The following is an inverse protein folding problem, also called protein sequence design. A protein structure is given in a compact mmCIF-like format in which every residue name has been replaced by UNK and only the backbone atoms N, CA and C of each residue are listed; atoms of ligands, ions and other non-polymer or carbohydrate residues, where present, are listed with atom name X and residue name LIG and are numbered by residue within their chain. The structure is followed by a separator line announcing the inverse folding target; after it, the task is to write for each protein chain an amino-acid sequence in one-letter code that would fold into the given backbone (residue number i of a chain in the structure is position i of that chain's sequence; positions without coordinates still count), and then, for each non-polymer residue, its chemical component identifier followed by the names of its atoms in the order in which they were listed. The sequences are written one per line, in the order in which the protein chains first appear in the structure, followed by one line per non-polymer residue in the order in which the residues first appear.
data_IF_614002469983
#
_entry.id   IF_614002469983
#
_cell.length_a   1.000
_cell.length_b   1.000
_cell.length_c   1.000
_cell.angle_alpha   90.00
_cell.angle_beta   90.00
_cell.angle_gamma   90.00
#
_symmetry.space_group_name_H-M   'P 1'
#
loop_
_entity.id
_entity.type
_entity.pdbx_description
1 polymer ?
#
# COMPACT_ATOMS: atom_id res chain seq x y z
N UNK A 1 27.61 9.15 -38.70
CA UNK A 1 28.61 9.81 -37.28
C UNK A 1 28.14 11.07 -36.84
N UNK A 2 28.33 10.98 -35.72
CA UNK A 2 27.57 12.43 -34.97
C UNK A 2 27.95 13.63 -35.23
N UNK A 3 27.44 14.20 -34.62
CA UNK A 3 27.50 15.81 -34.05
C UNK A 3 25.48 16.24 -33.24
N UNK A 4 25.59 15.59 -32.50
CA UNK A 4 24.39 16.14 -31.36
C UNK A 4 24.74 17.80 -31.10
N UNK A 5 24.16 19.09 -30.86
CA UNK A 5 24.00 20.25 -30.24
C UNK A 5 23.00 20.78 -30.32
N UNK A 6 21.94 20.35 -29.02
CA UNK A 6 20.57 21.61 -29.11
C UNK A 6 20.90 22.10 -27.39
N UNK A 7 21.60 22.90 -27.06
CA UNK A 7 21.23 23.67 -26.16
C UNK A 7 20.03 24.68 -26.51
N UNK A 8 19.10 24.00 -25.47
CA UNK A 8 17.99 25.11 -25.80
C UNK A 8 17.49 24.54 -24.37
N UNK A 9 17.62 25.80 -23.42
CA UNK A 9 16.30 26.83 -21.96
C UNK A 9 16.35 25.69 -21.25
N UNK A 10 16.95 25.09 -20.00
CA UNK A 10 16.10 25.14 -18.87
C UNK A 10 15.24 26.03 -18.78
N UNK A 11 14.07 26.12 -18.76
CA UNK A 11 13.06 26.45 -18.25
C UNK A 11 11.73 25.71 -18.19
N UNK A 12 11.82 24.34 -17.70
CA UNK A 12 10.56 23.12 -17.74
C UNK A 12 11.29 22.36 -17.08
N UNK A 13 11.92 22.23 -15.88
CA UNK A 13 12.97 21.12 -15.49
C UNK A 13 11.66 21.15 -13.81
N UNK A 14 10.34 19.95 -14.54
CA UNK A 14 9.35 19.02 -13.47
C UNK A 14 8.38 18.81 -14.40
N UNK A 15 9.20 17.71 -14.91
CA UNK A 15 8.37 16.64 -15.28
C UNK A 15 8.83 15.45 -15.12
N UNK A 16 8.34 14.96 -14.28
CA UNK A 16 9.04 13.65 -13.69
C UNK A 16 7.66 12.99 -12.96
N UNK A 17 6.41 12.48 -13.41
CA UNK A 17 5.52 11.53 -13.47
C UNK A 17 4.87 11.75 -11.97
N UNK A 18 3.88 12.36 -11.77
CA UNK A 18 3.30 12.14 -10.57
C UNK A 18 2.71 10.67 -10.83
N UNK A 19 3.61 9.84 -10.54
CA UNK A 19 2.80 8.60 -11.02
C UNK A 19 1.85 8.08 -9.95
N UNK A 20 0.12 8.61 -10.47
CA UNK A 20 -0.83 9.04 -9.75
C UNK A 20 -1.01 7.12 -9.02
N UNK A 21 -0.46 6.82 -8.21
CA UNK A 21 -0.71 6.04 -6.99
C UNK A 21 -2.06 6.42 -7.00
N UNK A 22 -2.97 6.02 -7.37
CA UNK A 22 -4.46 5.74 -6.97
C UNK A 22 -3.81 5.23 -5.49
N UNK A 23 -4.40 5.77 -4.71
CA UNK A 23 -3.98 5.07 -3.42
C UNK A 23 -5.67 4.99 -3.52
N UNK A 24 -5.64 3.42 -3.69
CA UNK A 24 -6.95 2.41 -3.84
C UNK A 24 -7.15 2.22 -2.10
N UNK A 25 -8.26 3.76 -1.70
CA UNK A 25 -8.59 3.22 -1.00
C UNK A 25 -9.45 2.61 -0.81
N UNK A 26 -9.27 0.96 -0.23
CA UNK A 26 -9.80 0.41 0.37
C UNK A 26 -11.07 0.04 0.65
N UNK A 27 -12.19 0.65 0.58
CA UNK A 27 -13.34 0.78 1.39
C UNK A 27 -14.15 -0.54 1.56
N UNK A 28 -13.66 -1.08 2.14
CA UNK A 28 -14.47 -2.52 2.76
C UNK A 28 -15.75 -2.40 2.67
N UNK A 29 -16.77 -2.50 2.18
CA UNK A 29 -17.83 -2.34 1.97
C UNK A 29 -18.74 -3.89 2.79
N UNK A 30 -19.37 -3.78 3.39
CA UNK A 30 -19.91 -4.75 4.38
C UNK A 30 -20.58 -5.90 2.97
N UNK A 31 -20.32 -7.09 2.93
CA UNK A 31 -21.09 -8.25 1.46
C UNK A 31 -22.27 -7.81 1.89
N UNK A 32 -22.96 -7.21 0.88
CA UNK A 32 -24.04 -6.87 0.19
C UNK A 32 -25.05 -7.82 0.39
N UNK A 33 -25.85 -7.88 1.46
CA UNK A 33 -27.16 -9.01 2.50
C UNK A 33 -28.27 -8.83 0.65
N UNK A 34 -27.65 -8.46 -0.30
CA UNK A 34 -27.89 -8.90 -1.38
C UNK A 34 -27.70 -9.67 -2.60
N UNK A 35 -26.61 -10.25 -1.97
CA UNK A 35 -25.92 -11.30 -2.83
C UNK A 35 -26.70 -12.72 -2.40
N UNK A 36 -27.43 -13.37 -3.69
CA UNK A 36 -27.86 -14.42 -3.54
C UNK A 36 -27.01 -15.83 -3.84
N UNK A 37 -25.88 -15.45 -2.87
CA UNK A 37 -24.82 -16.59 -3.01
C UNK A 37 -23.85 -16.64 -1.54
N UNK A 38 -24.01 -17.19 -0.93
CA UNK A 38 -23.25 -17.30 0.68
C UNK A 38 -21.85 -17.26 0.18
N UNK A 39 -20.74 -16.51 0.67
CA UNK A 39 -19.33 -16.76 0.45
C UNK A 39 -18.80 -18.26 0.35
N UNK A 40 -18.17 -18.45 -0.18
CA UNK A 40 -17.42 -19.78 0.27
C UNK A 40 -16.43 -19.84 1.62
N UNK A 41 -16.94 -20.64 2.24
CA UNK A 41 -15.76 -20.51 3.89
C UNK A 41 -14.35 -19.95 3.64
N UNK A 42 -13.78 -20.46 2.18
CA UNK A 42 -12.24 -20.06 1.91
C UNK A 42 -12.00 -18.48 1.72
N UNK A 43 -13.42 -17.62 0.73
CA UNK A 43 -13.58 -16.10 1.03
C UNK A 43 -13.44 -15.47 2.66
N UNK A 44 -14.37 -16.22 3.24
CA UNK A 44 -14.20 -15.45 4.60
C UNK A 44 -13.21 -15.49 5.28
N UNK A 45 -12.23 -17.14 5.19
CA UNK A 45 -11.19 -16.63 5.39
C UNK A 45 -9.95 -16.04 4.93
N UNK A 46 -10.14 -15.83 3.31
CA UNK A 46 -9.40 -14.71 2.68
C UNK A 46 -9.74 -13.44 3.76
N UNK A 47 -10.82 -13.55 3.47
CA UNK A 47 -11.21 -11.87 4.50
C UNK A 47 -10.54 -11.13 5.73
N UNK A 48 -10.69 -12.42 6.62
CA UNK A 48 -10.09 -12.33 8.21
C UNK A 48 -8.34 -11.97 7.48
N UNK A 49 -7.66 -12.76 6.99
CA UNK A 49 -6.56 -12.46 6.81
C UNK A 49 -6.22 -10.68 6.32
N UNK A 50 -6.98 -10.72 5.53
CA UNK A 50 -6.51 -8.92 4.98
C UNK A 50 -7.38 -8.27 5.92
N UNK A 51 -7.58 -8.76 6.84
CA UNK A 51 -8.49 -7.95 7.77
C UNK A 51 -7.23 -7.88 8.77
N UNK A 52 -6.69 -8.77 9.25
CA UNK A 52 -5.82 -9.01 10.45
C UNK A 52 -4.46 -8.34 9.49
N UNK A 53 -4.14 -8.17 8.58
CA UNK A 53 -2.61 -7.61 7.92
C UNK A 53 -2.86 -6.34 7.82
N UNK A 54 -4.21 -5.73 7.51
CA UNK A 54 -4.48 -4.30 7.86
C UNK A 54 -4.08 -3.62 8.97
N UNK A 55 -5.02 -4.20 9.87
CA UNK A 55 -4.85 -3.81 11.33
C UNK A 55 -3.42 -3.61 12.01
N UNK A 56 -2.50 -4.61 11.58
CA UNK A 56 -0.77 -4.89 11.68
C UNK A 56 -0.11 -3.66 11.15
N UNK A 57 -0.71 -3.21 9.69
CA UNK A 57 -0.29 -2.12 8.28
C UNK A 57 -0.49 -0.59 8.98
N UNK A 58 -1.48 -0.49 9.94
CA UNK A 58 -2.03 0.25 10.51
C UNK A 58 -1.61 1.04 11.64
N UNK A 59 -1.24 -0.23 12.33
CA UNK A 59 -0.09 -0.34 13.78
C UNK A 59 1.30 0.21 13.50
N UNK A 60 1.77 -0.60 12.52
CA UNK A 60 3.01 0.18 11.95
C UNK A 60 3.42 1.35 11.75
N UNK A 61 2.28 1.94 10.60
CA UNK A 61 2.55 3.15 10.20
C UNK A 61 2.25 4.28 11.67
N UNK A 62 1.46 3.74 12.51
CA UNK A 62 1.20 4.39 13.53
C UNK A 62 2.52 4.39 14.28
N UNK A 63 3.00 3.72 14.44
CA UNK A 63 4.33 3.85 15.51
C UNK A 63 5.33 4.66 14.55
N UNK A 64 5.58 4.22 13.11
CA UNK A 64 6.71 5.27 12.50
C UNK A 64 6.10 6.11 12.69
N UNK A 65 4.70 6.70 12.56
CA UNK A 65 4.44 8.33 12.66
C UNK A 65 4.75 8.75 14.35
N UNK A 66 4.43 8.03 14.90
CA UNK A 66 5.05 8.52 16.29
C UNK A 66 6.94 8.48 16.35
N UNK A 67 7.37 7.66 15.43
CA UNK A 67 8.96 7.72 15.78
C UNK A 67 9.31 8.95 14.95
N UNK A 68 8.52 9.46 14.03
CA UNK A 68 8.84 10.91 13.22
C UNK A 68 8.91 11.90 13.88
N UNK A 69 7.69 11.88 14.39
CA UNK A 69 6.98 12.99 15.94
C UNK A 69 8.41 13.22 16.95
N UNK A 70 8.95 12.03 17.27
CA UNK A 70 9.87 12.32 18.57
C UNK A 70 11.18 12.22 18.63
N UNK A 71 11.76 12.17 17.23
CA UNK A 71 13.50 11.86 16.57
C UNK A 71 13.97 13.24 16.63
N UNK A 72 14.85 13.43 17.20
CA UNK A 72 15.61 14.57 17.53
C UNK A 72 16.75 13.73 16.64
N UNK A 73 17.71 15.08 15.71
CA UNK A 73 18.49 15.44 14.71
C UNK A 73 19.14 14.54 14.06
N UNK A 74 19.55 13.87 15.11
CA UNK A 74 20.60 12.62 15.02
C UNK A 74 20.88 11.38 14.41
N UNK A 75 20.19 11.28 13.73
CA UNK A 75 20.29 10.53 12.47
C UNK A 75 19.90 9.13 12.12
N UNK A 76 19.50 8.79 13.46
CA UNK A 76 18.90 6.56 13.50
C UNK A 76 17.83 7.14 12.88
N UNK A 77 16.97 7.50 12.49
CA UNK A 77 15.87 7.93 11.21
C UNK A 77 14.65 6.98 11.79
N UNK A 78 14.30 6.56 12.51
CA UNK A 78 12.87 5.28 12.49
C UNK A 78 13.22 4.43 11.39
N UNK A 79 14.31 4.12 11.04
CA UNK A 79 14.74 3.37 9.94
C UNK A 79 14.18 2.10 9.59
N UNK A 80 14.03 1.52 11.44
CA UNK A 80 13.36 0.15 11.49
C UNK A 80 12.08 0.32 11.61
N UNK A 81 11.21 1.18 11.86
CA UNK A 81 10.09 1.30 11.95
C UNK A 81 9.48 1.13 10.50
N UNK A 82 10.32 2.45 9.56
CA UNK A 82 9.83 2.47 7.87
C UNK A 82 9.95 0.58 7.33
N UNK A 83 11.14 0.03 8.12
CA UNK A 83 11.18 -1.24 7.40
C UNK A 83 10.21 -2.40 7.73
N UNK A 84 9.71 -1.82 9.22
CA UNK A 84 8.28 -2.74 9.46
C UNK A 84 7.19 -2.46 8.64
N UNK A 85 6.98 -1.00 8.38
CA UNK A 85 5.72 -0.98 7.64
C UNK A 85 5.64 -1.44 6.07
N UNK A 86 7.31 -1.21 5.46
CA UNK A 86 7.18 -2.19 4.03
C UNK A 86 6.82 -3.17 4.26
N UNK A 87 6.96 -3.60 4.76
CA UNK A 87 7.45 -5.53 5.21
C UNK A 87 5.73 -6.02 5.42
N UNK A 88 5.07 -5.21 6.26
CA UNK A 88 3.79 -5.36 6.51
C UNK A 88 2.47 -4.55 5.56
N UNK A 89 3.30 -4.01 4.69
CA UNK A 89 1.97 -3.28 3.08
C UNK A 89 2.52 -4.30 2.74
N UNK A 90 3.71 -5.02 2.34
CA UNK A 90 4.27 -6.37 1.57
C UNK A 90 2.87 -7.20 1.95
N UNK A 91 3.03 -7.80 3.06
CA UNK A 91 1.98 -8.76 3.62
C UNK A 91 0.54 -8.66 3.31
N UNK A 92 -0.14 -7.02 3.64
CA UNK A 92 -1.22 -6.74 2.93
C UNK A 92 -1.36 -7.02 1.91
N UNK A 93 -0.64 -6.86 0.89
CA UNK A 93 -0.52 -6.50 -0.61
C UNK A 93 -0.78 -8.10 -0.95
N UNK A 94 -0.11 -8.75 -0.36
CA UNK A 94 -0.51 -10.53 -0.75
C UNK A 94 -1.52 -10.77 -0.27
N UNK A 95 -1.83 -10.76 0.94
CA UNK A 95 -3.32 -11.35 1.60
C UNK A 95 -4.19 -10.71 0.80
N UNK A 96 -4.41 -8.91 0.18
CA UNK A 96 -5.46 -8.62 -0.95
C UNK A 96 -5.12 -9.44 -1.98
N UNK A 97 -4.23 -10.16 -2.75
CA UNK A 97 -4.24 -10.78 -3.99
C UNK A 97 -4.52 -11.93 -3.39
N UNK A 98 -4.03 -12.60 -2.12
CA UNK A 98 -5.44 -13.96 -2.27
C UNK A 98 -6.83 -14.19 -1.99
N UNK A 99 -7.04 -12.56 -1.16
CA UNK A 99 -8.40 -12.15 -1.21
C UNK A 99 -9.25 -12.30 -2.54
N UNK A 100 -8.28 -11.73 -3.68
CA UNK A 100 -9.43 -11.49 -4.88
C UNK A 100 -9.30 -13.23 -6.01
N UNK A 101 -8.36 -13.62 -5.44
CA UNK A 101 -8.03 -15.20 -6.05
C UNK A 101 -9.12 -15.43 -5.01
N UNK A 102 -9.56 -15.79 -4.49
CA UNK A 102 -10.25 -16.99 -3.48
C UNK A 102 -11.89 -16.21 -3.35
N UNK A 103 -12.16 -15.08 -3.27
CA UNK A 103 -13.96 -14.36 -3.77
C UNK A 103 -13.73 -14.27 -5.17
N UNK A 104 -13.54 -14.02 -5.70
CA UNK A 104 -13.77 -13.98 -7.24
C UNK A 104 -14.33 -15.09 -7.60
N UNK A 105 -16.15 -14.33 -7.67
CA UNK A 105 -17.22 -15.45 -8.08
C UNK A 105 -16.58 -16.68 -9.43
N UNK A 106 -16.88 -17.58 -9.04
CA UNK A 106 -17.29 -18.36 -10.08
C UNK A 106 -18.38 -18.20 -10.33
#
# INVERSE_FOLDING_TARGET
MLRTSVFHCFLAGCMGMVNASAQEVVVFRPIDANATSIPSLACLDAYDRVDDSSARLSMSSDILRLCAANEDVDGDGCDKELKRVVTDQSKFRDALRGFKKECRAK
#
